data_IF_221182626497
#
_entry.id   IF_221182626497
#
_cell.length_a   1.000
_cell.length_b   1.000
_cell.length_c   1.000
_cell.angle_alpha   90.00
_cell.angle_beta   90.00
_cell.angle_gamma   90.00
#
_symmetry.space_group_name_H-M   'P 1'
#
loop_
_entity.id
_entity.type
_entity.pdbx_description
1 polymer ?
#
# COMPACT_ATOMS: atom_id res chain seq x y z
N UNK A 1 0.71 76.66 30.40
CA UNK A 1 0.07 75.41 29.77
C UNK A 1 0.24 75.28 28.71
N UNK A 2 0.49 74.28 28.27
CA UNK A 2 1.05 73.66 27.30
C UNK A 2 0.70 72.24 27.13
N UNK A 3 -0.36 71.74 26.20
CA UNK A 3 -0.46 70.47 25.96
C UNK A 3 0.27 69.49 24.67
N UNK A 4 0.38 68.43 25.48
CA UNK A 4 1.36 68.35 24.49
C UNK A 4 0.15 66.72 23.88
N UNK A 5 0.85 66.44 22.53
CA UNK A 5 -0.34 65.30 21.86
C UNK A 5 -0.21 63.85 22.10
N UNK A 6 -1.11 63.33 22.40
CA UNK A 6 -0.87 61.72 22.67
C UNK A 6 -0.71 60.74 21.11
N UNK A 7 0.20 60.21 21.53
CA UNK A 7 0.71 58.98 20.54
C UNK A 7 -0.27 58.00 20.24
N UNK A 8 -0.84 57.84 19.03
CA UNK A 8 -1.16 56.68 18.45
C UNK A 8 -0.46 55.85 18.60
N UNK A 9 -0.72 54.39 19.21
CA UNK A 9 -0.36 53.14 19.13
C UNK A 9 -0.76 52.34 18.26
N UNK A 10 -0.20 52.25 17.23
CA UNK A 10 -0.62 51.03 15.67
C UNK A 10 -0.53 49.72 15.98
N UNK A 11 -1.57 49.54 16.19
CA UNK A 11 -1.64 47.82 16.59
C UNK A 11 -1.29 46.87 15.19
N UNK A 12 0.00 46.52 14.97
CA UNK A 12 0.24 45.41 13.82
C UNK A 12 -0.29 44.15 14.44
N UNK A 13 -1.80 44.28 13.29
CA UNK A 13 -2.03 42.80 13.16
C UNK A 13 -1.70 41.36 12.40
N UNK A 14 -1.10 40.93 12.94
CA UNK A 14 -0.53 39.88 12.92
C UNK A 14 -1.48 39.09 12.40
N UNK A 15 -2.05 38.93 10.66
CA UNK A 15 -2.37 38.09 10.42
C UNK A 15 -2.26 36.25 10.66
N UNK A 16 -2.48 35.12 11.05
CA UNK A 16 -1.99 33.93 11.43
C UNK A 16 -1.93 33.87 9.75
N UNK A 17 -0.80 32.59 9.61
CA UNK A 17 -0.83 31.92 8.16
C UNK A 17 -2.30 31.62 7.75
N UNK A 18 -2.14 31.32 6.56
CA UNK A 18 -3.80 30.95 5.98
C UNK A 18 -2.70 29.42 6.02
N UNK A 19 -4.01 28.54 6.73
CA UNK A 19 -3.87 27.09 6.55
C UNK A 19 -4.12 26.53 5.36
N UNK A 20 -3.35 26.54 4.23
CA UNK A 20 -3.15 25.33 3.10
C UNK A 20 -4.61 24.45 3.22
N UNK A 21 -5.55 24.90 2.80
CA UNK A 21 -6.66 23.94 2.34
C UNK A 21 -6.04 22.33 2.19
N UNK A 22 -6.17 21.25 2.74
CA UNK A 22 -5.42 20.31 2.09
C UNK A 22 -6.16 20.24 0.49
N UNK A 23 -4.86 20.09 0.20
CA UNK A 23 -5.13 20.03 -1.96
C UNK A 23 -5.83 18.28 -2.01
N UNK A 24 -6.98 18.45 -2.57
CA UNK A 24 -7.63 17.18 -3.05
C UNK A 24 -6.91 16.56 -3.90
N UNK A 25 -6.84 15.15 -3.73
CA UNK A 25 -5.59 14.27 -4.35
C UNK A 25 -6.12 13.96 -5.87
N UNK A 26 -5.17 14.02 -6.38
CA UNK A 26 -5.01 14.08 -8.00
C UNK A 26 -5.43 12.71 -8.27
N UNK A 27 -6.51 12.47 -9.36
CA UNK A 27 -7.22 11.27 -9.81
C UNK A 27 -6.84 10.78 -11.24
N UNK A 28 -6.30 9.78 -11.23
CA UNK A 28 -6.28 9.13 -13.36
C UNK A 28 -6.49 7.16 -12.71
N UNK A 29 -6.86 7.55 -14.54
CA UNK A 29 -7.32 5.77 -14.97
C UNK A 29 -6.05 5.39 -15.36
N UNK A 30 -5.41 4.32 -14.54
CA UNK A 30 -4.49 3.93 -15.11
C UNK A 30 -4.47 2.55 -15.88
N UNK A 31 -3.88 2.06 -16.87
CA UNK A 31 -3.84 1.04 -17.91
C UNK A 31 -3.01 -0.04 -17.56
N UNK A 32 -3.85 -1.32 -17.25
CA UNK A 32 -2.48 -2.71 -16.75
C UNK A 32 -2.06 -3.07 -18.02
N UNK A 33 -0.88 -4.17 -18.39
CA UNK A 33 -0.46 -4.57 -18.73
C UNK A 33 -1.24 -5.50 -19.84
N UNK A 34 -2.57 -6.42 -18.77
CA UNK A 34 -3.59 -7.39 -19.75
C UNK A 34 -4.62 -6.53 -19.65
N UNK A 35 -4.84 -4.89 -19.56
CA UNK A 35 -6.13 -4.43 -20.35
C UNK A 35 -6.90 -3.83 -19.22
N UNK A 36 -6.57 -4.28 -17.99
CA UNK A 36 -7.64 -3.57 -16.83
C UNK A 36 -7.13 -2.06 -16.94
N UNK A 37 -8.69 -1.50 -16.95
CA UNK A 37 -8.30 0.11 -16.08
C UNK A 37 -8.50 0.10 -14.73
N UNK A 38 -7.47 0.75 -13.97
CA UNK A 38 -7.57 0.64 -12.84
C UNK A 38 -8.02 2.33 -12.10
N UNK A 39 -8.62 2.69 -11.33
CA UNK A 39 -8.62 4.42 -10.42
C UNK A 39 -7.68 4.18 -9.62
N UNK A 40 -6.86 5.15 -9.96
CA UNK A 40 -5.64 5.93 -8.22
C UNK A 40 -5.78 7.29 -8.77
N UNK A 41 -5.09 7.76 -7.46
CA UNK A 41 -5.20 9.00 -6.52
C UNK A 41 -3.67 9.23 -6.11
N UNK A 42 -3.02 10.50 -6.42
CA UNK A 42 -1.91 11.00 -5.68
C UNK A 42 -1.91 12.22 -4.85
N UNK A 43 -1.59 11.61 -3.58
CA UNK A 43 -0.97 12.71 -2.84
C UNK A 43 0.24 13.02 -3.06
N UNK A 44 0.63 14.96 -3.17
CA UNK A 44 1.27 15.21 -3.11
C UNK A 44 2.33 15.07 -1.23
N UNK A 45 3.52 15.06 -0.98
CA UNK A 45 3.59 15.17 0.17
C UNK A 45 3.27 16.30 0.74
N UNK A 46 3.60 16.45 2.06
CA UNK A 46 2.85 17.66 2.97
C UNK A 46 4.01 18.54 3.20
N UNK A 47 5.29 17.95 3.73
CA UNK A 47 6.38 18.82 4.38
C UNK A 47 7.40 19.07 3.35
N UNK A 48 7.11 18.30 2.29
CA UNK A 48 8.21 19.34 1.36
C UNK A 48 7.99 20.37 0.63
N UNK A 49 8.60 21.78 0.96
CA UNK A 49 8.49 22.43 0.24
C UNK A 49 8.78 22.66 -1.43
N UNK A 50 8.40 22.97 -2.26
CA UNK A 50 9.02 23.20 -3.57
C UNK A 50 10.08 23.20 -3.95
N UNK A 51 10.61 22.22 -4.74
CA UNK A 51 11.77 22.48 -5.35
C UNK A 51 12.82 21.43 -5.15
N UNK A 52 12.83 20.15 -4.12
CA UNK A 52 13.65 19.41 -3.76
C UNK A 52 12.65 18.29 -3.97
N UNK A 53 12.36 17.74 -5.57
CA UNK A 53 11.56 17.18 -5.81
C UNK A 53 11.90 15.88 -5.04
N UNK A 54 10.36 15.44 -4.29
CA UNK A 54 10.59 14.32 -3.35
C UNK A 54 11.30 13.70 -3.76
N UNK A 55 12.08 12.84 -3.58
CA UNK A 55 12.85 11.38 -4.34
C UNK A 55 11.92 10.22 -4.01
N UNK A 56 11.00 9.83 -2.71
CA UNK A 56 10.41 9.06 -2.81
C UNK A 56 8.72 9.44 -2.96
N UNK A 57 7.61 8.19 -3.25
CA UNK A 57 6.28 8.14 -3.64
C UNK A 57 6.57 6.57 -2.71
N UNK A 58 5.11 6.79 -1.99
CA UNK A 58 4.74 5.50 -1.24
C UNK A 58 3.42 4.84 -1.83
N UNK A 59 3.38 3.79 -2.64
CA UNK A 59 2.40 3.04 -3.25
C UNK A 59 2.09 2.41 -2.09
N UNK A 60 0.55 2.76 -1.99
CA UNK A 60 -0.35 2.19 -1.22
C UNK A 60 -1.41 0.68 -1.42
N UNK A 61 -1.33 -0.30 -1.54
CA UNK A 61 -2.25 -1.69 -1.65
C UNK A 61 -3.04 -2.38 -0.80
N UNK A 62 -4.08 -2.11 -0.75
CA UNK A 62 -4.67 -1.99 0.46
C UNK A 62 -5.50 -3.55 0.05
N UNK A 63 -5.74 -4.16 1.04
CA UNK A 63 -6.90 -5.37 1.38
C UNK A 63 -7.68 -6.09 0.96
N UNK A 64 -8.33 -6.72 0.98
CA UNK A 64 -9.44 -7.45 0.38
C UNK A 64 -10.59 -7.05 0.28
N UNK A 65 -11.21 -6.67 -0.05
CA UNK A 65 -12.72 -5.53 -0.12
C UNK A 65 -12.51 -4.22 0.11
N UNK A 66 -10.93 -4.07 0.36
CA UNK A 66 -10.38 -2.18 0.15
C UNK A 66 -11.11 -1.72 -0.90
N UNK A 67 -10.13 -0.42 -0.77
CA UNK A 67 -10.55 0.43 -2.13
C UNK A 67 -9.54 2.10 -1.76
N UNK A 68 -9.34 2.63 -3.02
CA UNK A 68 -8.55 4.42 -2.13
C UNK A 68 -9.76 5.06 -1.73
N UNK A 69 -10.67 5.07 -1.77
CA UNK A 69 -11.95 6.00 -0.89
C UNK A 69 -11.69 5.60 0.08
N UNK A 70 -11.80 3.72 1.00
CA UNK A 70 -11.91 4.18 2.08
C UNK A 70 -11.43 4.08 3.60
N UNK A 71 -12.21 4.43 4.09
CA UNK A 71 -11.90 5.79 5.28
C UNK A 71 -10.16 5.17 5.58
N UNK A 72 -10.02 4.04 6.16
CA UNK A 72 -8.91 3.48 6.86
C UNK A 72 -7.46 3.78 5.31
N UNK A 73 -7.86 3.60 4.31
CA UNK A 73 -7.22 3.46 3.05
C UNK A 73 -6.79 4.89 3.21
N UNK A 74 -7.61 5.85 3.12
CA UNK A 74 -7.25 7.50 3.49
C UNK A 74 -6.76 7.59 4.36
N UNK A 75 -6.72 7.34 5.86
CA UNK A 75 -6.12 7.58 6.77
C UNK A 75 -4.66 6.91 6.77
N UNK A 76 -4.04 6.13 6.43
CA UNK A 76 -2.97 5.51 5.91
C UNK A 76 -2.39 6.63 4.76
N UNK A 77 -2.87 6.43 4.00
CA UNK A 77 -2.40 7.73 2.79
C UNK A 77 -1.89 8.87 3.90
N UNK A 78 -2.67 9.53 4.76
CA UNK A 78 -3.14 10.38 5.56
C UNK A 78 -1.40 10.80 6.09
N UNK A 79 -1.64 9.46 6.63
CA UNK A 79 0.23 9.31 7.45
C UNK A 79 1.13 9.25 6.94
N UNK A 80 1.24 8.34 5.86
CA UNK A 80 2.51 8.09 5.11
C UNK A 80 2.68 9.53 4.01
N UNK A 81 1.93 10.05 3.91
CA UNK A 81 1.51 11.77 3.35
C UNK A 81 2.27 13.20 4.44
N UNK A 82 2.98 12.69 5.35
CA UNK A 82 3.65 13.37 6.06
C UNK A 82 4.87 14.35 4.94
N UNK A 83 5.40 12.89 5.01
CA UNK A 83 6.84 12.79 4.72
C UNK A 83 7.43 12.15 3.28
N UNK A 84 5.99 11.98 2.64
CA UNK A 84 6.53 11.28 1.02
C UNK A 84 5.27 11.70 0.28
N UNK A 85 5.30 11.53 -1.00
CA UNK A 85 3.89 11.73 -1.34
C UNK A 85 3.54 10.35 -1.79
N UNK A 86 2.24 10.00 -1.84
CA UNK A 86 0.97 8.37 -1.78
C UNK A 86 0.70 8.69 -3.36
N UNK A 87 0.47 7.12 -3.52
CA UNK A 87 -0.05 7.05 -4.98
C UNK A 87 -0.85 5.84 -3.81
N UNK A 88 -2.38 6.09 -3.74
CA UNK A 88 -3.30 4.97 -3.67
C UNK A 88 -3.88 4.65 -4.53
N UNK A 89 -4.61 3.38 -4.75
CA UNK A 89 -5.42 3.10 -5.91
C UNK A 89 -6.16 1.79 -5.52
N UNK A 90 -7.60 1.63 -6.43
CA UNK A 90 -8.02 0.29 -6.33
C UNK A 90 -7.47 -0.78 -6.87
N UNK A 91 -7.50 -2.22 -6.36
CA UNK A 91 -7.09 -3.44 -7.09
C UNK A 91 -8.77 -3.65 -8.17
N UNK A 92 -8.10 -4.37 -9.19
CA UNK A 92 -8.81 -4.94 -10.52
C UNK A 92 -10.16 -5.55 -9.42
N UNK A 93 -11.21 -5.26 -9.93
CA UNK A 93 -12.35 -5.77 -9.12
C UNK A 93 -12.96 -5.24 -8.05
N UNK A 94 -12.26 -3.96 -7.39
CA UNK A 94 -12.57 -3.05 -6.12
C UNK A 94 -13.03 -1.45 -6.79
N UNK A 95 -13.50 -1.33 -6.32
CA UNK A 95 -14.35 0.48 -5.90
C UNK A 95 -14.73 0.83 -7.51
N UNK A 96 -14.12 1.77 -8.48
CA UNK A 96 -14.47 2.25 -9.39
C UNK A 96 -13.40 1.34 -10.52
N UNK A 97 -11.97 0.26 -10.19
CA UNK A 97 -11.47 0.14 -10.96
C UNK A 97 -12.31 -1.41 -11.64
N UNK A 98 -11.93 -1.84 -13.25
CA UNK A 98 -12.67 -2.58 -13.96
C UNK A 98 -12.08 -3.91 -13.31
N UNK A 99 -12.47 -5.09 -14.24
CA UNK A 99 -11.98 -5.97 -14.38
C UNK A 99 -12.67 -7.34 -13.08
N UNK A 100 -12.14 -7.93 -12.74
CA UNK A 100 -12.25 -8.87 -11.39
C UNK A 100 -11.08 -9.29 -10.51
N UNK A 101 -11.37 -9.41 -8.69
CA UNK A 101 -9.67 -10.07 -8.19
C UNK A 101 -9.49 -11.36 -8.42
N UNK A 102 -8.61 -11.56 -7.89
CA UNK A 102 -7.85 -12.75 -7.95
C UNK A 102 -7.47 -13.02 -7.15
N UNK A 103 -7.68 -12.35 -5.98
CA UNK A 103 -7.37 -12.38 -4.68
C UNK A 103 -5.56 -12.56 -4.43
N UNK A 104 -4.85 -11.96 -5.44
CA UNK A 104 -3.88 -11.86 -4.68
C UNK A 104 -2.74 -12.28 -6.05
N UNK A 105 -3.31 -12.69 -7.80
CA UNK A 105 -2.88 -13.09 -8.65
C UNK A 105 -2.50 -12.04 -9.40
N UNK A 106 -3.35 -11.53 -10.27
CA UNK A 106 -3.12 -10.60 -11.30
C UNK A 106 -3.36 -9.50 -11.23
N UNK A 107 -3.11 -9.11 -9.56
CA UNK A 107 -3.27 -7.97 -8.82
C UNK A 107 -2.10 -7.12 -9.23
N UNK A 108 -0.67 -7.98 -8.86
CA UNK A 108 0.67 -7.79 -9.50
C UNK A 108 0.88 -6.72 -10.63
N UNK A 109 -0.45 -6.82 -11.80
CA UNK A 109 -0.51 -6.07 -12.73
C UNK A 109 -0.83 -4.45 -12.23
N UNK A 110 -1.82 -4.43 -11.12
CA UNK A 110 -2.23 -3.33 -10.53
C UNK A 110 -1.26 -2.43 -10.58
N UNK A 111 -0.39 -3.11 -9.45
CA UNK A 111 0.58 -2.73 -8.40
C UNK A 111 1.77 -2.33 -9.45
N UNK A 112 1.83 -2.75 -10.84
CA UNK A 112 3.08 -2.39 -12.02
C UNK A 112 2.55 -1.17 -12.38
N UNK A 113 1.09 -0.80 -12.56
CA UNK A 113 0.80 0.32 -13.09
C UNK A 113 1.00 1.20 -12.70
N UNK A 114 0.29 1.31 -11.07
CA UNK A 114 0.61 2.46 -9.92
C UNK A 114 2.09 2.69 -9.16
N UNK A 115 3.02 1.51 -9.68
CA UNK A 115 4.88 2.03 -9.90
C UNK A 115 4.65 2.83 -10.63
N UNK A 116 5.00 2.36 -11.79
CA UNK A 116 5.42 3.17 -12.81
C UNK A 116 4.37 4.21 -13.03
N UNK A 117 3.26 4.93 -12.76
CA UNK A 117 2.89 5.48 -12.55
C UNK A 117 3.45 7.11 -11.54
N UNK A 118 3.84 6.25 -10.35
CA UNK A 118 4.59 6.93 -9.44
C UNK A 118 5.98 7.70 -10.18
N UNK A 119 6.57 6.67 -11.07
CA UNK A 119 7.96 7.26 -11.82
C UNK A 119 7.90 8.37 -13.05
N UNK A 120 6.18 7.99 -14.02
CA UNK A 120 6.10 9.00 -14.68
C UNK A 120 6.22 10.43 -13.60
N UNK A 121 5.37 10.12 -12.83
CA UNK A 121 5.31 11.88 -11.79
C UNK A 121 6.45 12.14 -11.42
N UNK A 122 7.96 11.40 -11.57
CA UNK A 122 8.89 12.04 -11.39
C UNK A 122 9.49 11.58 -9.98
N UNK A 123 9.04 10.24 -9.38
CA UNK A 123 9.56 9.90 -8.32
C UNK A 123 10.60 9.23 -8.15
N UNK A 124 12.08 9.11 -8.07
CA UNK A 124 13.21 8.60 -8.22
C UNK A 124 13.24 7.50 -7.33
N UNK A 125 12.88 7.32 -6.20
CA UNK A 125 12.14 6.37 -5.57
C UNK A 125 10.88 6.17 -5.54
N UNK A 126 10.72 4.49 -5.20
CA UNK A 126 9.32 3.75 -4.83
C UNK A 126 9.47 2.62 -3.93
N UNK A 127 8.81 3.21 -2.83
CA UNK A 127 8.50 2.30 -1.97
C UNK A 127 7.33 1.54 -2.00
N UNK A 128 6.42 0.19 -1.51
CA UNK A 128 5.51 -0.43 -1.92
C UNK A 128 5.00 -0.60 -0.17
N UNK A 129 3.85 -0.26 0.06
CA UNK A 129 3.15 -1.09 1.32
C UNK A 129 1.99 -1.35 0.95
N UNK A 130 2.03 -2.87 1.58
CA UNK A 130 0.96 -3.43 1.13
C UNK A 130 0.54 -4.19 2.39
N UNK A 131 -1.14 -4.33 2.85
CA UNK A 131 -1.92 -4.69 3.77
C UNK A 131 -2.75 -5.94 3.05
N UNK A 132 -2.34 -6.69 3.97
CA UNK A 132 -3.34 -8.50 3.92
C UNK A 132 -3.04 -8.97 2.58
N UNK A 133 -4.34 -8.84 1.55
CA UNK A 133 -4.23 -9.45 0.36
C UNK A 133 -3.12 -8.76 -0.46
N UNK A 134 -2.74 -7.04 -0.10
CA UNK A 134 -1.91 -5.99 -0.98
C UNK A 134 -0.76 -6.51 -0.22
N UNK A 135 -0.46 -6.73 1.02
CA UNK A 135 0.54 -7.71 1.31
C UNK A 135 1.47 -8.63 0.80
N UNK A 136 0.46 -9.40 0.44
CA UNK A 136 0.97 -10.83 -0.67
C UNK A 136 1.31 -10.30 -1.92
N UNK A 137 0.41 -9.49 -2.54
CA UNK A 137 0.90 -8.83 -3.94
C UNK A 137 2.10 -7.80 -4.06
N UNK A 138 2.29 -7.03 -2.85
CA UNK A 138 3.81 -6.32 -2.79
C UNK A 138 5.25 -7.58 -3.24
N UNK A 139 4.83 -8.81 -2.21
CA UNK A 139 5.86 -9.05 -2.27
C UNK A 139 6.36 -10.02 -3.37
N UNK A 140 4.98 -10.34 -4.11
CA UNK A 140 5.05 -11.20 -5.22
C UNK A 140 5.60 -10.28 -6.06
N UNK A 141 5.04 -8.96 -6.07
CA UNK A 141 5.50 -7.91 -7.56
C UNK A 141 7.01 -7.74 -6.95
N UNK A 142 7.96 -7.62 -5.83
CA UNK A 142 8.82 -7.01 -6.18
C UNK A 142 9.90 -8.51 -6.38
N UNK A 143 9.00 -10.30 -5.75
CA UNK A 143 10.29 -11.28 -6.67
C UNK A 143 9.88 -11.13 -8.09
N UNK A 144 9.09 -10.33 -9.00
CA UNK A 144 8.81 -10.88 -10.24
C UNK A 144 9.55 -9.40 -10.75
N UNK A 145 9.73 -8.26 -9.88
CA UNK A 145 11.23 -7.55 -10.48
C UNK A 145 12.21 -7.50 -9.74
N UNK A 146 12.37 -8.06 -8.44
CA UNK A 146 13.58 -8.81 -8.35
C UNK A 146 14.51 -9.17 -8.87
N UNK A 147 16.07 -9.19 -8.84
CA UNK A 147 17.10 -9.85 -9.94
C UNK A 147 17.96 -8.53 -10.22
N UNK A 148 19.30 -9.09 -10.81
CA UNK A 148 19.93 -8.21 -11.12
C UNK A 148 20.34 -8.44 -12.76
N UNK A 149 19.37 -9.26 -13.45
CA UNK A 149 19.98 -9.92 -14.45
C UNK A 149 19.16 -9.04 -15.68
N UNK A 150 20.01 -9.24 -17.13
CA UNK A 150 19.58 -8.24 -17.81
C UNK A 150 18.52 -8.53 -18.78
N UNK A 151 17.20 -9.82 -18.83
CA UNK A 151 16.44 -9.52 -18.84
C UNK A 151 15.17 -9.05 -18.76
N UNK A 152 15.74 -7.91 -17.54
CA UNK A 152 14.93 -6.65 -17.02
C UNK A 152 14.80 -5.40 -17.54
N UNK A 153 15.14 -5.20 -18.58
CA UNK A 153 15.42 -4.04 -19.24
C UNK A 153 14.57 -2.65 -19.39
N UNK A 154 13.46 -4.21 -19.78
CA UNK A 154 11.75 -3.57 -20.24
C UNK A 154 11.07 -3.32 -18.83
N UNK A 155 11.72 -3.82 -17.61
CA UNK A 155 11.03 -3.72 -16.13
C UNK A 155 11.06 -3.02 -15.40
N UNK A 156 12.36 -1.89 -15.37
CA UNK A 156 12.48 -1.30 -14.70
C UNK A 156 12.06 0.16 -13.92
N UNK A 157 10.43 0.30 -15.01
CA UNK A 157 9.64 1.56 -14.46
C UNK A 157 8.30 1.24 -13.25
N UNK A 158 8.23 -0.29 -13.34
CA UNK A 158 7.45 -1.23 -12.11
C UNK A 158 8.57 -1.27 -11.05
N UNK A 159 9.88 -1.43 -10.95
CA UNK A 159 10.68 -1.80 -9.84
C UNK A 159 10.15 -0.92 -8.77
N UNK A 160 10.34 -1.28 -7.41
CA UNK A 160 10.60 -0.77 -6.05
C UNK A 160 11.44 -1.22 -5.14
N UNK A 161 12.18 0.24 -4.82
CA UNK A 161 13.17 0.53 -3.63
C UNK A 161 13.41 -0.28 -2.55
N UNK A 162 12.09 -0.25 -1.82
CA UNK A 162 11.58 -0.82 -0.83
C UNK A 162 9.77 -1.39 -0.77
N UNK A 163 10.07 -2.49 0.11
CA UNK A 163 8.98 -3.56 0.30
C UNK A 163 8.20 -3.24 1.47
N UNK A 164 7.20 -3.08 1.93
CA UNK A 164 6.54 -3.35 2.98
C UNK A 164 5.01 -3.88 3.29
N UNK A 165 5.11 -5.21 3.72
CA UNK A 165 3.94 -6.14 3.55
C UNK A 165 3.54 -6.33 5.07
N UNK A 166 2.17 -5.66 5.46
CA UNK A 166 1.73 -5.90 6.65
C UNK A 166 0.42 -6.82 6.97
N UNK A 167 0.40 -7.21 7.83
CA UNK A 167 -0.36 -8.73 8.30
C UNK A 167 -1.07 -9.57 6.90
N UNK A 168 0.27 -9.90 5.91
CA UNK A 168 -0.15 -10.70 4.72
C UNK A 168 0.02 -12.54 5.33
N UNK A 169 -0.94 -13.01 4.62
CA UNK A 169 -0.68 -15.11 4.66
C UNK A 169 0.97 -15.18 3.72
N UNK A 170 2.00 -16.16 4.80
CA UNK A 170 2.49 -16.59 3.68
C UNK A 170 2.33 -17.74 2.70
N UNK A 171 1.34 -18.71 2.97
CA UNK A 171 0.59 -19.33 2.23
C UNK A 171 -0.45 -19.58 1.49
N UNK A 172 -0.79 -19.93 0.55
CA UNK A 172 -2.63 -19.78 -0.35
C UNK A 172 -3.10 -21.13 0.46
N UNK A 173 -4.19 -20.56 0.55
CA UNK A 173 -5.20 -21.20 0.92
C UNK A 173 -5.27 -21.64 2.35
N UNK A 174 -5.02 -20.98 2.83
CA UNK A 174 -4.94 -21.54 4.49
C UNK A 174 -6.52 -20.86 4.73
N UNK A 175 -6.96 -21.83 5.92
CA UNK A 175 -8.12 -22.47 6.57
C UNK A 175 -8.34 -22.39 8.20
N UNK A 176 -7.01 -22.00 8.64
CA UNK A 176 -6.85 -22.37 10.19
C UNK A 176 -7.73 -21.73 10.72
N UNK A 177 -8.13 -19.96 10.45
CA UNK A 177 -9.66 -19.44 11.51
C UNK A 177 -10.93 -19.32 11.16
N UNK A 178 -11.54 -18.66 11.79
CA UNK A 178 -12.87 -18.58 10.98
C UNK A 178 -13.18 -17.42 10.09
N UNK A 179 -12.45 -16.15 10.25
CA UNK A 179 -12.48 -15.27 9.72
C UNK A 179 -11.90 -15.72 7.95
N UNK A 180 -11.06 -16.71 7.72
CA UNK A 180 -9.93 -17.36 6.93
C UNK A 180 -10.93 -18.45 6.14
N UNK A 181 -11.81 -19.11 6.87
CA UNK A 181 -12.85 -19.64 6.22
C UNK A 181 -13.96 -19.40 5.94
N UNK A 182 -14.79 -17.88 6.24
CA UNK A 182 -15.87 -17.39 5.69
C UNK A 182 -15.03 -16.58 4.03
N UNK A 183 -14.08 -15.87 4.68
CA UNK A 183 -13.22 -15.76 3.12
C UNK A 183 -13.33 -16.59 1.98
N UNK A 184 -12.94 -17.90 2.19
CA UNK A 184 -12.86 -19.12 1.24
C UNK A 184 -14.47 -19.23 0.64
N UNK A 185 -14.99 -19.32 1.58
CA UNK A 185 -16.67 -19.30 1.12
C UNK A 185 -16.82 -18.17 0.43
N UNK A 186 -16.44 -17.11 0.71
CA UNK A 186 -16.76 -15.88 -0.50
C UNK A 186 -16.50 -15.72 -1.45
N UNK A 187 -15.22 -16.28 -1.35
CA UNK A 187 -14.49 -16.47 -2.85
C UNK A 187 -14.81 -17.52 -3.89
N UNK A 188 -14.81 -18.92 -3.14
CA UNK A 188 -15.34 -19.84 -4.16
C UNK A 188 -16.57 -20.09 -4.30
N UNK A 189 -17.27 -19.71 -3.49
CA UNK A 189 -18.84 -20.40 -3.76
C UNK A 189 -19.41 -19.26 -4.69
N UNK A 190 -20.83 -19.21 -5.80
CA UNK A 190 -21.22 -18.41 -6.41
C UNK A 190 -21.99 -17.24 -5.74
N UNK A 191 -22.66 -18.17 -4.21
CA UNK A 191 -23.35 -17.44 -3.69
C UNK A 191 -22.91 -16.42 -2.71
N UNK A 192 -21.11 -16.50 -2.37
CA UNK A 192 -20.28 -16.03 -2.02
C UNK A 192 -19.65 -14.60 -2.75
N UNK A 193 -19.79 -15.14 -3.95
CA UNK A 193 -19.39 -13.60 -5.02
C UNK A 193 -20.67 -12.85 -5.29
N UNK A 194 -21.79 -13.24 -4.96
CA UNK A 194 -23.05 -12.20 -5.08
C UNK A 194 -22.77 -11.38 -3.78
N UNK A 195 -22.44 -11.94 -2.45
CA UNK A 195 -22.57 -11.36 -1.52
C UNK A 195 -20.87 -9.97 -1.47
N UNK A 196 -20.13 -10.76 -2.24
CA UNK A 196 -18.81 -10.07 -2.80
C UNK A 196 -19.21 -8.64 -3.42
N UNK A 197 -19.60 -9.31 -4.42
CA UNK A 197 -20.18 -8.19 -5.67
C UNK A 197 -21.32 -7.24 -5.13
N UNK A 198 -22.06 -7.70 -4.00
CA UNK A 198 -23.08 -6.37 -3.75
C UNK A 198 -23.35 -5.85 -2.28
N UNK A 199 -22.89 -6.60 -1.43
CA UNK A 199 -22.82 -6.19 -0.19
C UNK A 199 -20.91 -5.35 0.11
N UNK A 200 -20.14 -5.98 -0.66
CA UNK A 200 -18.72 -5.85 -0.35
C UNK A 200 -18.36 -4.42 -1.53
N UNK A 201 -18.94 -4.76 -2.96
CA UNK A 201 -18.79 -3.66 -3.49
C UNK A 201 -17.37 -3.93 -4.39
N UNK A 202 -16.92 -5.99 -3.87
CA UNK A 202 -16.16 -6.02 -4.61
C UNK A 202 -16.08 -7.84 -6.00
N UNK A 203 -15.87 -6.86 -6.88
CA UNK A 203 -15.85 -8.44 -7.97
C UNK A 203 -15.24 -9.31 -7.73
N UNK A 204 -15.09 -10.50 -7.64
CA UNK A 204 -14.31 -11.79 -7.64
C UNK A 204 -14.48 -12.54 -8.55
N UNK A 205 -13.00 -12.93 -9.61
CA UNK A 205 -13.43 -13.80 -10.22
C UNK A 205 -13.55 -14.91 -9.92
N UNK A 206 -13.94 -15.99 -11.07
CA UNK A 206 -15.00 -17.26 -10.79
C UNK A 206 -14.55 -18.80 -11.31
N UNK A 207 -12.85 -18.45 -11.95
CA UNK A 207 -12.12 -19.59 -12.37
C UNK A 207 -10.89 -19.49 -10.66
N UNK A 208 -10.43 -20.59 -10.81
CA UNK A 208 -9.46 -20.90 -9.91
C UNK A 208 -7.87 -20.75 -10.63
N UNK A 209 -6.92 -20.22 -9.79
CA UNK A 209 -5.18 -19.89 -10.12
C UNK A 209 -5.49 -21.07 -11.47
N UNK A 210 -4.87 -20.78 -12.40
CA UNK A 210 -4.17 -21.81 -13.11
C UNK A 210 -3.03 -21.13 -14.21
N UNK A 211 -1.67 -21.32 -13.93
CA UNK A 211 -1.28 -22.00 -12.59
C UNK A 211 -1.47 -21.40 -11.02
N UNK A 212 -1.19 -22.15 -10.54
CA UNK A 212 -1.40 -21.69 -9.13
C UNK A 212 0.19 -20.94 -8.83
N UNK A 213 -0.03 -19.46 -8.43
CA UNK A 213 0.94 -18.31 -8.67
C UNK A 213 2.02 -19.04 -7.37
N UNK A 214 3.27 -18.78 -7.67
CA UNK A 214 4.15 -19.03 -6.61
C UNK A 214 3.81 -17.88 -5.00
N UNK A 215 3.13 -18.51 -4.26
CA UNK A 215 3.02 -18.17 -2.29
C UNK A 215 3.70 -17.21 -1.96
N UNK A 216 3.71 -16.15 -0.88
CA UNK A 216 4.09 -15.09 -0.71
C UNK A 216 5.58 -15.90 0.10
N UNK A 217 5.26 -17.02 0.74
CA UNK A 217 6.90 -17.15 1.28
C UNK A 217 7.50 -18.04 -0.09
N UNK A 218 7.04 -18.29 -0.77
CA UNK A 218 8.07 -18.67 -1.87
C UNK A 218 8.30 -17.61 -2.72
N UNK A 219 8.05 -16.37 -3.10
CA UNK A 219 8.38 -15.28 -3.68
C UNK A 219 9.45 -14.77 -2.78
N UNK A 220 8.90 -14.41 -1.19
CA UNK A 220 10.01 -13.81 -0.37
C UNK A 220 11.55 -14.23 -0.89
N UNK A 221 12.12 -15.17 -1.05
CA UNK A 221 13.80 -15.32 -1.41
C UNK A 221 14.15 -14.55 -2.71
N UNK A 222 13.45 -14.13 -3.41
CA UNK A 222 13.60 -13.72 -4.83
C UNK A 222 13.97 -12.44 -4.44
N UNK A 223 13.40 -11.57 -3.68
CA UNK A 223 13.37 -10.32 -3.15
C UNK A 223 14.45 -8.93 -3.57
N UNK A 224 15.65 -10.24 -2.71
CA UNK A 224 16.80 -9.66 -2.51
C UNK A 224 17.19 -9.16 -3.86
N UNK A 225 17.84 -7.90 -3.85
CA UNK A 225 18.48 -7.32 -2.59
C UNK A 225 17.45 -5.60 -2.17
N UNK A 226 16.49 -5.75 -2.52
CA UNK A 226 15.41 -4.78 -1.92
C UNK A 226 14.99 -5.12 -0.87
N UNK A 227 15.03 -4.05 0.23
CA UNK A 227 15.14 -3.55 1.45
C UNK A 227 13.24 -4.58 1.54
N UNK A 228 13.69 -5.27 2.95
CA UNK A 228 12.02 -5.47 3.33
C UNK A 228 12.09 -5.54 4.62
N UNK A 229 10.61 -4.95 4.99
CA UNK A 229 10.26 -5.09 5.90
C UNK A 229 8.63 -6.25 6.57
N UNK A 230 8.63 -6.60 7.00
CA UNK A 230 7.24 -7.54 7.59
C UNK A 230 6.97 -7.04 8.55
N UNK A 231 5.78 -6.57 8.64
CA UNK A 231 5.11 -5.80 9.89
C UNK A 231 3.67 -6.78 9.93
N UNK A 232 3.51 -7.30 11.25
CA UNK A 232 2.56 -8.46 11.92
C UNK A 232 1.67 -8.10 13.54
N UNK A 233 0.95 -7.83 13.40
CA UNK A 233 -0.09 -8.03 14.84
C UNK A 233 -0.04 -9.46 15.40
N UNK A 234 0.27 -9.14 16.66
CA UNK A 234 -0.13 -10.37 17.54
C UNK A 234 -0.96 -10.73 17.99
N UNK A 235 -2.31 -9.73 17.83
CA UNK A 235 -3.46 -9.87 17.62
C UNK A 235 -4.42 -10.19 16.57
N UNK A 236 -3.94 -10.35 15.69
CA UNK A 236 -3.78 -10.65 14.02
C UNK A 236 -5.30 -11.96 14.22
N UNK A 237 -6.26 -11.80 13.66
CA UNK A 237 -7.44 -12.84 13.54
C UNK A 237 -7.44 -13.83 12.68
N UNK A 238 -6.88 -13.06 11.47
CA UNK A 238 -7.21 -13.76 10.24
C UNK A 238 -5.58 -14.96 9.97
N UNK A 239 -4.34 -13.86 10.75
CA UNK A 239 -3.12 -14.53 9.83
C UNK A 239 -2.34 -14.99 11.69
N UNK A 240 -1.92 -16.31 12.13
CA UNK A 240 -1.46 -16.26 13.24
C UNK A 240 0.10 -16.01 13.24
N UNK A 241 0.93 -15.78 13.98
CA UNK A 241 2.10 -15.38 14.20
C UNK A 241 3.21 -16.39 13.18
N UNK A 242 2.43 -17.64 13.38
CA UNK A 242 3.30 -18.38 11.91
C UNK A 242 3.70 -18.19 10.55
N UNK A 243 2.42 -17.04 10.02
CA UNK A 243 2.33 -16.42 9.02
C UNK A 243 3.40 -15.33 8.62
N UNK A 244 3.67 -14.87 9.75
CA UNK A 244 4.94 -13.64 9.61
C UNK A 244 6.81 -14.40 9.68
N UNK A 245 6.45 -15.34 10.68
CA UNK A 245 7.42 -16.26 11.06
C UNK A 245 8.09 -16.95 9.75
N UNK A 246 7.12 -17.54 8.88
CA UNK A 246 7.58 -17.99 7.93
C UNK A 246 8.19 -17.36 6.93
N UNK A 247 7.87 -15.97 6.73
CA UNK A 247 8.17 -15.18 5.64
C UNK A 247 9.28 -14.80 6.12
N UNK A 248 9.48 -14.32 7.70
CA UNK A 248 11.00 -13.93 7.52
C UNK A 248 11.76 -15.41 7.66
N UNK A 249 11.78 -16.56 7.92
CA UNK A 249 12.35 -17.00 7.56
C UNK A 249 12.91 -17.76 6.30
N UNK A 250 12.04 -17.43 5.64
CA UNK A 250 12.20 -17.35 3.86
C UNK A 250 13.19 -16.58 3.39
N UNK A 251 13.14 -15.38 4.08
CA UNK A 251 13.81 -14.08 3.50
C UNK A 251 15.51 -14.67 3.77
N UNK A 252 15.92 -15.66 4.71
CA UNK A 252 16.61 -15.51 5.72
C UNK A 252 17.26 -14.00 6.66
N UNK A 253 18.26 -13.77 6.70
CA UNK A 253 18.62 -12.37 6.92
C UNK A 253 18.07 -10.97 6.18
N UNK A 254 17.78 -11.41 5.45
CA UNK A 254 17.03 -10.15 4.33
C UNK A 254 16.31 -9.41 4.89
N UNK A 255 15.14 -9.83 5.52
CA UNK A 255 14.06 -8.77 6.01
C UNK A 255 13.94 -8.69 7.35
N UNK A 256 13.84 -7.44 7.32
CA UNK A 256 13.24 -7.13 9.45
C UNK A 256 11.77 -7.19 9.25
N UNK A 257 11.46 -8.23 10.68
CA UNK A 257 9.91 -8.52 10.92
C UNK A 257 9.97 -7.71 12.33
N UNK A 258 8.69 -7.06 12.22
CA UNK A 258 8.23 -6.42 13.39
C UNK A 258 6.38 -7.21 13.93
N UNK A 259 6.60 -7.51 14.91
CA UNK A 259 5.84 -7.97 15.73
C UNK A 259 5.22 -6.62 16.67
N UNK A 260 3.66 -6.40 16.08
CA UNK A 260 3.27 -5.30 16.49
C UNK A 260 2.23 -5.82 18.28
N UNK A 261 2.67 -5.95 19.40
CA UNK A 261 1.98 -5.97 20.50
C UNK A 261 0.78 -5.47 20.77
N UNK A 262 -0.70 -5.80 20.17
CA UNK A 262 -2.25 -5.19 20.57
C UNK A 262 -2.18 -5.16 19.05
N UNK A 263 -1.64 -5.62 18.36
CA UNK A 263 -2.42 -4.85 17.03
C UNK A 263 -3.00 -6.13 16.15
N UNK A 264 -4.31 -5.43 15.81
CA UNK A 264 -5.49 -6.73 14.64
C UNK A 264 -4.78 -7.10 13.32
N UNK A 265 -5.87 -6.93 12.92
CA UNK A 265 -5.44 -7.49 11.06
C UNK A 265 -5.10 -6.11 10.23
N UNK A 266 -4.12 -5.89 9.55
CA UNK A 266 -4.15 -5.03 8.47
C UNK A 266 -4.41 -3.50 8.74
N UNK A 267 -4.71 -2.99 7.83
CA UNK A 267 -5.18 -1.47 8.00
C UNK A 267 -5.76 -1.06 8.49
N UNK A 268 -6.82 -1.34 8.97
CA UNK A 268 -7.84 -1.39 10.07
C UNK A 268 -7.20 -1.47 11.75
N UNK A 269 -6.76 -2.25 11.97
CA UNK A 269 -5.71 -2.20 13.08
C UNK A 269 -4.42 -1.61 13.15
N UNK A 270 -3.68 -1.25 12.17
CA UNK A 270 -2.41 -0.26 12.28
C UNK A 270 -2.84 1.09 13.12
N UNK A 271 -2.18 1.53 14.07
CA UNK A 271 -2.23 2.94 14.72
C UNK A 271 -1.50 3.74 13.74
N UNK A 272 -1.81 5.12 13.72
CA UNK A 272 -1.05 6.33 13.34
C UNK A 272 0.51 6.03 13.64
N UNK A 273 0.80 5.74 14.62
CA UNK A 273 2.43 5.90 15.43
C UNK A 273 2.83 4.67 14.58
N UNK A 274 2.93 3.66 14.02
CA UNK A 274 3.18 2.48 13.39
C UNK A 274 2.73 2.73 12.23
N UNK A 275 1.97 3.09 11.51
CA UNK A 275 2.25 4.11 10.00
C UNK A 275 3.39 4.86 9.59
N UNK A 276 3.33 5.61 10.48
CA UNK A 276 4.55 6.86 10.59
C UNK A 276 5.86 6.27 10.95
N UNK A 277 6.56 5.32 11.58
CA UNK A 277 7.29 4.23 11.81
C UNK A 277 7.89 3.53 10.29
N UNK A 278 6.58 2.83 10.03
CA UNK A 278 6.51 2.48 8.86
C UNK A 278 7.04 3.27 7.74
N UNK A 279 6.44 4.85 7.65
CA UNK A 279 6.85 5.53 7.02
C UNK A 279 8.25 5.86 6.84
N UNK A 280 8.83 6.34 8.22
CA UNK A 280 9.97 6.86 8.09
C UNK A 280 11.14 5.40 7.87
N UNK A 281 10.59 4.05 7.99
CA UNK A 281 11.66 3.16 7.53
C UNK A 281 11.65 3.09 6.31
N UNK A 282 10.23 2.89 5.51
CA UNK A 282 10.81 2.79 4.07
C UNK A 282 11.37 4.47 3.35
N UNK A 283 11.41 5.28 3.59
CA UNK A 283 12.21 6.46 3.64
C UNK A 283 13.22 6.40 3.60
N UNK A 284 14.23 5.61 5.14
CA UNK A 284 15.52 5.28 4.96
C UNK A 284 15.85 4.30 4.29
N UNK A 285 14.81 2.96 4.07
CA UNK A 285 15.46 2.09 3.35
C UNK A 285 15.85 1.82 1.71
N UNK A 286 14.54 2.77 1.11
CA UNK A 286 14.52 3.28 -0.32
C UNK A 286 16.05 4.35 -0.61
N UNK A 287 17.07 4.48 0.43
CA UNK A 287 18.33 5.16 -0.42
C UNK A 287 17.95 6.44 -0.02
#
# INVERSE_FOLDING_TARGET
>A
MSSGPAGQVTGSSIRPPLETAPHAPSRRSLRTVDGVTIEAAYDPARGTRDGAGGSLAIVVAHGFTGGLDRPHVRRVAGVLGRDAAVVTFSFRGHGGSGGRSTVGDREVHDLDAAVAWARELGHARVATVGFSMGGSVVLRHAALHGGTGREHEGRTAARTDAVVSVSAPARWYYRGTAPMRRLHWLVTRPAGRVVGRYGLKTRIHSRDWDPVPASPAESVPLIAPTPLLIVHGDQDGYFPLDHPRMLAEASGDHAELWVERGMGHAEHAARDELLARIGAWAASAAG
#
